data_IF_494219061594
#
_entry.id   IF_494219061594
#
_cell.length_a   1.000
_cell.length_b   1.000
_cell.length_c   1.000
_cell.angle_alpha   90.00
_cell.angle_beta   90.00
_cell.angle_gamma   90.00
#
_symmetry.space_group_name_H-M   'P 1'
#
loop_
_entity.id
_entity.type
_entity.pdbx_description
1 polymer ?
#
# COMPACT_ATOMS: atom_id res chain seq x y z
N UNK A 1 -7.61 3.35 -8.98
CA UNK A 1 -7.52 2.39 -9.42
C UNK A 1 -7.52 1.23 -8.46
N UNK A 2 -6.73 0.88 -7.30
CA UNK A 2 -6.77 -0.01 -6.46
C UNK A 2 -8.31 -0.16 -6.03
N UNK A 3 -8.94 0.50 -5.62
CA UNK A 3 -10.45 0.12 -5.23
C UNK A 3 -11.36 0.15 -6.19
N UNK A 4 -10.88 0.24 -7.42
CA UNK A 4 -12.19 0.05 -8.61
C UNK A 4 -12.02 -1.50 -8.86
N UNK A 5 -10.50 -1.85 -9.12
CA UNK A 5 -10.10 -3.05 -9.53
C UNK A 5 -10.56 -4.00 -8.39
N UNK A 6 -10.65 -3.66 -7.59
CA UNK A 6 -10.75 -4.44 -5.92
C UNK A 6 -12.67 -5.06 -5.98
N UNK A 7 -13.34 -3.80 -5.97
CA UNK A 7 -15.13 -3.79 -6.07
C UNK A 7 -15.05 -4.24 -7.83
N UNK A 8 -14.51 -4.24 -9.08
CA UNK A 8 -14.81 -4.96 -9.92
C UNK A 8 -15.00 -6.73 -10.53
N UNK A 9 -13.32 -6.93 -9.28
CA UNK A 9 -13.49 -8.31 -9.19
C UNK A 9 -14.41 -8.96 -8.55
N UNK A 10 -14.51 -8.18 -6.88
CA UNK A 10 -15.66 -8.66 -6.38
C UNK A 10 -16.95 -8.95 -6.80
N UNK A 11 -17.39 -7.43 -7.66
CA UNK A 11 -18.84 -7.77 -7.84
C UNK A 11 -19.39 -8.92 -9.40
N UNK A 12 -18.13 -8.36 -10.39
CA UNK A 12 -17.99 -8.57 -11.73
C UNK A 12 -17.65 -10.49 -11.90
N UNK A 13 -16.43 -10.73 -11.25
CA UNK A 13 -15.40 -11.69 -11.22
C UNK A 13 -15.54 -13.02 -10.40
N UNK A 14 -16.63 -13.11 -9.26
CA UNK A 14 -16.68 -13.97 -8.83
C UNK A 14 -16.70 -14.00 -7.66
N UNK A 15 -16.67 -12.48 -6.89
CA UNK A 15 -16.33 -12.26 -5.20
C UNK A 15 -15.15 -12.37 -4.25
N UNK A 16 -14.97 -12.94 -3.19
CA UNK A 16 -13.49 -12.13 -2.54
C UNK A 16 -12.25 -12.76 -2.95
N UNK A 17 -12.40 -13.92 -3.79
CA UNK A 17 -11.31 -14.60 -4.46
C UNK A 17 -10.54 -13.43 -5.75
N UNK A 18 -11.46 -13.22 -6.71
CA UNK A 18 -11.43 -12.36 -7.43
C UNK A 18 -11.29 -10.95 -7.14
N UNK A 19 -11.68 -10.69 -6.11
CA UNK A 19 -10.91 -9.11 -5.72
C UNK A 19 -10.17 -9.04 -4.96
N UNK A 20 -9.31 -10.05 -4.42
CA UNK A 20 -8.16 -9.90 -4.39
C UNK A 20 -6.78 -9.94 -4.95
N UNK A 21 -7.52 -11.20 -6.03
CA UNK A 21 -6.42 -11.12 -7.29
C UNK A 21 -6.14 -9.73 -8.02
N UNK A 22 -8.01 -9.23 -8.23
CA UNK A 22 -7.80 -8.18 -9.43
C UNK A 22 -7.18 -7.21 -8.10
N UNK A 23 -7.34 -6.78 -6.99
CA UNK A 23 -6.11 -5.66 -6.06
C UNK A 23 -4.47 -6.19 -6.44
N UNK A 24 -4.09 -6.94 -6.27
CA UNK A 24 -3.00 -7.64 -6.78
C UNK A 24 -2.22 -7.17 -8.08
N UNK A 25 -3.40 -7.49 -9.40
CA UNK A 25 -3.16 -7.06 -10.46
C UNK A 25 -2.93 -5.63 -10.17
N UNK A 26 -3.95 -5.37 -9.80
CA UNK A 26 -3.68 -3.08 -10.33
C UNK A 26 -2.42 -3.07 -9.44
N UNK A 27 -1.93 -3.38 -8.12
CA UNK A 27 -0.97 -3.13 -7.73
C UNK A 27 -0.15 -3.36 -8.34
N UNK A 28 0.54 -4.61 -8.89
CA UNK A 28 2.04 -5.18 -10.03
C UNK A 28 1.90 -4.37 -11.44
N UNK A 29 0.71 -3.52 -12.15
CA UNK A 29 0.43 -3.17 -13.25
C UNK A 29 0.67 -1.55 -12.57
N UNK A 30 0.73 -0.94 -11.50
CA UNK A 30 1.06 0.29 -11.35
C UNK A 30 2.45 0.19 -10.98
N UNK A 31 3.00 -0.50 -10.23
CA UNK A 31 4.26 -0.79 -10.36
C UNK A 31 5.15 -0.89 -11.14
N UNK A 32 4.81 -2.10 -12.65
CA UNK A 32 5.47 -2.61 -13.74
C UNK A 32 4.55 -2.15 -14.94
N UNK A 33 4.01 -0.62 -14.97
CA UNK A 33 3.28 -0.56 -16.04
C UNK A 33 3.76 -1.09 -17.68
N UNK A 34 3.86 -1.75 -18.40
CA UNK A 34 4.53 -1.93 -19.90
C UNK A 34 4.74 -0.82 -20.60
N UNK A 35 3.75 0.03 -20.37
CA UNK A 35 3.89 1.28 -21.63
C UNK A 35 4.87 2.50 -20.84
N UNK A 36 5.18 2.26 -19.97
CA UNK A 36 6.22 3.28 -19.26
C UNK A 36 7.70 2.67 -18.99
N UNK A 37 7.96 1.52 -20.06
CA UNK A 37 8.97 0.57 -19.69
C UNK A 37 9.28 -0.09 -18.13
N UNK A 38 8.47 -0.50 -17.72
CA UNK A 38 7.90 -1.04 -16.33
C UNK A 38 8.68 -0.27 -15.24
N UNK A 39 9.07 1.23 -15.64
CA UNK A 39 9.08 2.06 -14.34
C UNK A 39 7.66 2.98 -13.81
N UNK A 40 6.69 2.32 -13.38
CA UNK A 40 6.02 2.93 -12.40
C UNK A 40 6.30 3.93 -11.24
N UNK A 41 5.34 3.51 -10.12
CA UNK A 41 5.21 4.64 -8.97
C UNK A 41 5.87 3.51 -7.71
N UNK A 42 5.90 4.17 -6.66
CA UNK A 42 5.86 2.93 -5.38
C UNK A 42 5.10 2.96 -5.02
N UNK A 43 3.55 2.72 -5.02
CA UNK A 43 2.44 2.34 -5.09
C UNK A 43 1.42 2.76 -4.26
N UNK A 44 1.80 3.50 -3.05
CA UNK A 44 0.90 3.61 -1.57
C UNK A 44 -0.39 4.28 -1.89
N UNK A 45 -0.43 4.93 -3.24
CA UNK A 45 -1.61 5.27 -3.15
C UNK A 45 -2.58 4.08 -4.20
N UNK A 46 -2.18 3.02 -4.58
CA UNK A 46 -2.83 2.07 -5.23
C UNK A 46 -3.05 1.24 -3.99
N UNK A 47 -1.84 0.90 -3.26
CA UNK A 47 -2.06 0.01 -1.68
C UNK A 47 -3.26 0.60 -1.09
N UNK A 48 -3.46 1.91 -0.26
CA UNK A 48 -4.39 2.68 0.15
C UNK A 48 -5.68 2.22 -1.01
N UNK A 49 -5.57 2.33 -2.00
CA UNK A 49 -6.61 2.13 -3.03
C UNK A 49 -7.75 0.64 -3.00
N UNK A 50 -6.82 -0.13 -2.65
CA UNK A 50 -6.65 -1.82 -2.56
C UNK A 50 -7.19 -2.11 -1.20
N UNK A 51 -6.86 -1.55 -0.31
CA UNK A 51 -7.03 -1.69 1.10
C UNK A 51 -8.59 -1.00 1.36
N UNK A 52 -8.84 0.10 1.30
CA UNK A 52 -10.68 0.82 0.87
C UNK A 52 -11.48 -0.14 0.14
N UNK A 53 -11.26 -0.90 -0.97
CA UNK A 53 -12.06 -1.66 -1.74
C UNK A 53 -11.83 -3.19 -0.70
N UNK A 54 -10.76 -3.99 -0.10
CA UNK A 54 -11.27 -4.66 0.79
C UNK A 54 -11.52 -4.65 2.22
N UNK A 55 -11.14 -3.33 3.09
CA UNK A 55 -11.28 -3.25 4.32
C UNK A 55 -11.69 -1.83 4.57
N UNK A 56 -12.50 -0.85 4.48
CA UNK A 56 -12.40 0.41 4.64
C UNK A 56 -11.65 0.91 5.92
N UNK A 57 -12.44 0.36 6.93
CA UNK A 57 -12.12 0.78 8.24
C UNK A 57 -10.33 0.27 8.71
N UNK A 58 -9.57 -0.38 7.61
CA UNK A 58 -8.70 -0.37 7.79
C UNK A 58 -7.55 0.64 7.11
N UNK A 59 -8.35 1.15 6.06
CA UNK A 59 -7.97 2.23 5.18
C UNK A 59 -7.69 3.10 6.08
N UNK A 60 -8.66 3.43 7.20
CA UNK A 60 -8.57 4.56 7.16
C UNK A 60 -7.81 4.75 8.32
N UNK A 61 -7.29 3.23 9.33
CA UNK A 61 -6.27 3.12 10.31
C UNK A 61 -5.05 3.68 9.38
N UNK A 62 -4.68 3.17 8.21
CA UNK A 62 -3.93 3.37 7.62
C UNK A 62 -3.53 4.43 7.35
N UNK A 63 -4.70 5.14 6.94
CA UNK A 63 -4.33 6.90 6.84
C UNK A 63 -4.18 7.74 7.58
N UNK A 64 -4.91 7.48 8.84
CA UNK A 64 -4.75 8.07 10.00
C UNK A 64 -2.76 7.78 10.58
N UNK A 65 -2.26 6.46 10.62
CA UNK A 65 -0.93 6.34 10.67
C UNK A 65 -0.38 7.09 9.88
N UNK A 66 -0.40 7.36 8.59
CA UNK A 66 0.45 7.79 7.24
C UNK A 66 0.23 9.56 7.84
N UNK A 67 -0.81 9.84 7.88
CA UNK A 67 -0.47 11.07 8.58
C UNK A 67 0.05 11.63 9.87
N UNK A 68 -0.24 10.73 11.01
CA UNK A 68 0.53 10.90 11.71
C UNK A 68 1.79 10.93 11.64
N UNK A 69 2.27 9.84 11.15
CA UNK A 69 3.61 10.28 11.05
C UNK A 69 4.38 10.98 10.25
N UNK A 70 3.63 11.13 9.32
CA UNK A 70 4.23 12.40 8.24
C UNK A 70 4.05 13.63 9.12
N UNK A 71 3.18 14.05 9.96
CA UNK A 71 2.70 15.32 10.84
C UNK A 71 4.38 15.50 11.46
N UNK A 72 4.36 14.39 12.42
CA UNK A 72 5.63 14.33 13.38
C UNK A 72 6.96 14.19 12.71
N UNK A 73 7.55 12.65 11.89
CA UNK A 73 8.67 13.28 11.01
C UNK A 73 9.24 13.88 10.38
N UNK A 74 7.80 14.59 9.22
CA UNK A 74 8.00 15.34 7.99
C UNK A 74 8.43 14.40 7.12
N UNK A 75 8.96 12.88 7.32
CA UNK A 75 8.95 11.77 6.20
C UNK A 75 7.52 11.25 5.35
N UNK A 76 7.37 11.50 4.20
CA UNK A 76 6.21 10.71 3.25
C UNK A 76 6.66 9.32 3.18
N UNK A 77 7.95 8.86 3.00
CA UNK A 77 8.70 7.63 2.82
C UNK A 77 8.35 6.72 4.17
N UNK A 78 8.98 7.52 5.21
CA UNK A 78 8.95 6.75 6.51
C UNK A 78 7.28 6.27 7.12
N UNK A 79 6.01 7.31 6.39
CA UNK A 79 4.86 7.29 7.10
C UNK A 79 4.22 6.01 6.13
N UNK A 80 4.45 5.71 4.76
CA UNK A 80 4.08 5.04 4.35
C UNK A 80 4.72 3.80 4.51
N UNK A 81 6.13 2.90 4.55
CA UNK A 81 6.99 2.08 5.79
C UNK A 81 6.12 1.75 6.89
N UNK A 82 5.34 2.45 7.59
CA UNK A 82 5.21 2.38 8.77
C UNK A 82 3.62 1.73 8.80
N UNK A 83 2.66 2.42 7.95
CA UNK A 83 1.32 2.09 7.42
C UNK A 83 1.39 0.77 7.09
N UNK A 84 2.46 0.46 6.06
CA UNK A 84 1.87 -0.50 4.90
C UNK A 84 2.45 -1.45 6.21
N UNK A 85 3.50 -1.72 7.05
CA UNK A 85 3.92 -2.63 8.14
C UNK A 85 3.22 -3.00 8.67
N UNK A 86 2.11 -2.22 9.32
CA UNK A 86 0.81 -2.45 10.29
C UNK A 86 0.03 -2.67 9.73
N UNK A 87 -0.53 -2.92 8.69
CA UNK A 87 -1.43 -3.05 8.18
C UNK A 87 -1.92 -4.40 7.72
N UNK A 88 -1.12 -5.51 7.43
CA UNK A 88 -0.94 -7.21 7.74
C UNK A 88 -1.27 -7.68 9.13
N UNK A 89 -0.78 -6.91 9.90
CA UNK A 89 -0.54 -7.29 11.29
C UNK A 89 -1.68 -6.74 12.07
N UNK A 90 -2.57 -5.57 11.39
CA UNK A 90 -4.27 -5.32 11.93
C UNK A 90 -4.93 -5.79 11.33
N UNK A 91 -5.11 -6.97 9.70
CA UNK A 91 -5.77 -7.77 9.17
C UNK A 91 -5.98 -8.91 9.92
N UNK A 92 -4.74 -9.30 10.30
CA UNK A 92 -4.54 -10.88 11.08
C UNK A 92 -4.93 -10.92 12.64
N UNK A 93 -4.58 -9.98 13.10
CA UNK A 93 -4.96 -10.17 14.50
C UNK A 93 -6.35 -9.09 15.07
N UNK A 94 -6.66 -8.33 14.22
CA UNK A 94 -8.11 -6.91 15.00
C UNK A 94 -9.03 -7.73 13.86
N UNK A 95 -9.02 -7.97 12.59
CA UNK A 95 -10.05 -8.38 11.72
C UNK A 95 -10.20 -9.60 11.48
N UNK A 96 -9.00 -10.61 11.98
CA UNK A 96 -9.10 -12.27 11.72
C UNK A 96 -9.15 -12.65 9.71
N UNK A 97 -8.57 -11.46 9.04
CA UNK A 97 -8.92 -11.88 7.92
C UNK A 97 -7.27 -12.24 7.41
N UNK A 98 -6.79 -13.72 7.53
CA UNK A 98 -5.71 -13.71 6.84
C UNK A 98 -5.72 -14.06 5.53
N UNK A 99 -6.71 -14.06 4.45
CA UNK A 99 -6.53 -13.87 2.91
C UNK A 99 -5.92 -12.45 3.06
N UNK A 100 -6.35 -11.69 3.35
CA UNK A 100 -6.56 -10.20 3.14
C UNK A 100 -4.86 -9.71 3.41
N UNK A 101 -4.84 -10.31 4.72
CA UNK A 101 -3.22 -10.02 5.45
C UNK A 101 -1.89 -10.64 4.57
N UNK A 102 -2.52 -11.68 3.93
CA UNK A 102 -1.45 -11.98 3.30
C UNK A 102 -1.31 -11.74 1.77
N UNK A 103 -2.24 -10.93 1.47
CA UNK A 103 -2.34 -10.16 0.27
C UNK A 103 -1.52 -9.03 0.25
N UNK A 104 -1.90 -8.28 1.47
CA UNK A 104 -1.62 -7.08 2.12
C UNK A 104 0.00 -7.35 2.47
N UNK A 105 0.22 -7.78 2.80
CA UNK A 105 1.96 -8.70 3.51
C UNK A 105 3.02 -8.53 2.36
N UNK A 106 2.36 -9.59 1.11
CA UNK A 106 2.78 -9.19 -0.31
C UNK A 106 3.28 -8.26 -0.76
N UNK A 107 1.98 -7.26 -0.88
CA UNK A 107 2.04 -5.71 -1.47
C UNK A 107 2.81 -4.86 -0.41
N UNK A 108 3.26 -5.33 1.00
CA UNK A 108 4.38 -4.41 1.61
C UNK A 108 5.28 -4.71 0.98
N UNK A 109 5.79 -5.93 1.06
CA UNK A 109 6.88 -6.46 0.88
C UNK A 109 7.63 -5.53 -1.02
N UNK A 110 6.55 -5.63 -1.70
CA UNK A 110 6.91 -4.84 -3.20
C UNK A 110 6.69 -3.35 -2.82
N UNK A 111 6.43 -3.04 -2.02
CA UNK A 111 6.27 -1.54 -1.75
C UNK A 111 7.61 -1.30 -1.27
N UNK A 112 7.79 -2.21 0.05
CA UNK A 112 9.57 -1.86 1.07
C UNK A 112 10.23 -1.24 -0.39
N UNK A 113 10.40 -2.59 -1.14
CA UNK A 113 11.83 -3.31 -2.42
C UNK A 113 11.41 -1.74 -3.28
N UNK A 114 10.14 -1.33 -3.66
CA UNK A 114 10.38 0.11 -4.60
C UNK A 114 10.59 1.40 -3.40
N UNK A 115 10.62 1.41 -2.01
CA UNK A 115 10.99 2.15 -1.40
C UNK A 115 12.63 2.07 -1.13
N UNK A 116 13.30 1.23 -1.52
CA UNK A 116 14.99 0.41 -1.19
C UNK A 116 15.70 1.93 -1.25
N UNK A 117 15.86 2.85 -2.09
CA UNK A 117 16.02 4.26 -2.28
C UNK A 117 15.79 4.93 -1.04
N UNK A 118 14.50 5.56 -0.53
CA UNK A 118 14.05 5.89 0.15
C UNK A 118 14.68 5.40 1.77
N UNK A 119 14.68 4.39 1.84
CA UNK A 119 15.31 3.75 3.73
C UNK A 119 16.40 4.04 3.05
N UNK A 120 17.66 3.77 2.01
CA UNK A 120 18.77 4.37 2.12
C UNK A 120 19.47 5.44 2.78
N UNK A 121 17.68 6.47 2.27
CA UNK A 121 18.39 8.16 2.36
C UNK A 121 17.56 8.10 4.19
N UNK A 122 17.17 7.39 4.15
CA UNK A 122 16.19 7.71 5.89
C UNK A 122 17.56 6.98 6.56
N UNK A 123 18.21 6.41 6.37
CA UNK A 123 19.25 5.34 7.41
C UNK A 123 20.40 6.69 7.32
N UNK A 124 20.72 6.98 5.91
CA UNK A 124 21.72 8.09 5.98
C UNK A 124 21.34 9.90 6.66
N UNK A 125 19.89 9.86 7.51
CA UNK A 125 19.65 11.07 7.43
C UNK A 125 19.48 12.11 6.23
N UNK A 126 19.56 11.39 4.79
CA UNK A 126 19.37 12.52 4.03
C UNK A 126 18.23 12.01 3.29
N UNK A 127 17.12 11.98 3.62
CA UNK A 127 15.63 12.00 3.15
C UNK A 127 15.03 13.56 2.93
N UNK A 128 14.47 13.16 2.11
CA UNK A 128 13.91 14.89 1.93
C UNK A 128 12.71 15.14 2.82
N UNK A 129 12.50 15.86 3.71
CA UNK A 129 11.24 16.10 4.12
C UNK A 129 10.29 16.84 3.72
N UNK A 130 8.48 17.10 4.05
CA UNK A 130 8.03 17.77 3.37
C UNK A 130 7.57 18.82 3.81
N UNK A 131 7.42 19.62 2.55
CA UNK A 131 7.71 21.65 2.81
C UNK A 131 9.05 21.71 2.86
N UNK A 132 10.56 20.64 2.53
CA UNK A 132 11.52 21.78 2.24
C UNK A 132 11.26 21.64 0.66
N UNK A 133 12.06 22.91 0.21
CA UNK A 133 12.07 23.13 -1.29
C UNK A 133 13.90 22.70 -1.24
#
# INVERSE_FOLDING_TARGET
KGTAAVLVGAFLLGGREAALLAGLGAFIGHLFPVWLNFRGGKGVATYLGVLIGLKFSIAVVFAAIWLGVAYLSRYSSLSALLASLLTPLLLWFWVSDARAALLMGALTLLLWFMHRENIARLLKGSEGKIGQK
#
